data_IF_275264054145
#
_entry.id   IF_275264054145
#
_cell.length_a   1.000
_cell.length_b   1.000
_cell.length_c   1.000
_cell.angle_alpha   90.00
_cell.angle_beta   90.00
_cell.angle_gamma   90.00
#
_symmetry.space_group_name_H-M   'P 1'
#
loop_
_entity.id
_entity.type
_entity.pdbx_description
1 polymer ?
#
# COMPACT_ATOMS: atom_id res chain seq x y z
N UNK A 1 -20.96 4.43 6.86
CA UNK A 1 -19.94 4.14 5.80
C UNK A 1 -20.52 2.96 5.25
N UNK A 2 -21.47 2.47 4.88
CA UNK A 2 -21.80 0.61 4.97
C UNK A 2 -22.14 0.60 3.46
N UNK A 3 -22.83 1.30 2.65
CA UNK A 3 -23.25 1.47 1.08
C UNK A 3 -22.95 1.27 0.13
N UNK A 4 -21.57 0.80 0.35
CA UNK A 4 -20.43 -0.19 -0.79
C UNK A 4 -20.59 -1.20 -0.65
N UNK A 5 -20.60 -2.20 -1.51
CA UNK A 5 -20.61 -3.57 -1.22
C UNK A 5 -19.21 -3.87 -0.92
N UNK A 6 -18.72 -5.17 -0.45
CA UNK A 6 -17.63 -5.46 0.20
C UNK A 6 -16.68 -6.30 -1.83
N UNK A 7 -17.12 -6.40 -2.44
CA UNK A 7 -16.69 -6.24 -3.99
C UNK A 7 -17.33 -5.55 -4.72
N UNK A 8 -16.67 -5.02 -5.36
CA UNK A 8 -17.33 -4.24 -6.52
C UNK A 8 -16.24 -3.55 -7.73
N UNK A 9 -16.80 -2.92 -8.87
CA UNK A 9 -16.07 -2.52 -10.07
C UNK A 9 -16.00 -1.11 -10.28
N UNK A 10 -14.80 -0.73 -10.13
CA UNK A 10 -14.65 1.07 -10.15
C UNK A 10 -14.38 1.41 -12.00
N UNK A 11 -14.69 2.66 -12.12
CA UNK A 11 -14.40 2.99 -13.39
C UNK A 11 -13.19 2.28 -14.26
N UNK A 12 -13.21 2.12 -15.54
CA UNK A 12 -12.60 1.13 -16.28
C UNK A 12 -12.35 -0.14 -15.70
N UNK A 13 -13.15 -0.75 -15.44
CA UNK A 13 -13.41 -1.99 -14.73
C UNK A 13 -12.65 -2.87 -14.11
N UNK A 14 -12.19 -2.04 -12.94
CA UNK A 14 -10.96 -2.37 -12.25
C UNK A 14 -11.89 -3.25 -11.01
N UNK A 15 -11.78 -4.52 -10.51
CA UNK A 15 -12.34 -5.29 -9.39
C UNK A 15 -11.70 -4.27 -8.55
N UNK A 16 -11.99 -4.18 -6.95
CA UNK A 16 -11.50 -4.18 -5.56
C UNK A 16 -12.27 -5.36 -4.73
N UNK A 17 -12.02 -5.33 -3.87
CA UNK A 17 -12.00 -6.08 -2.64
C UNK A 17 -11.88 -5.31 -1.04
N UNK A 18 -12.54 -4.97 -0.39
CA UNK A 18 -12.42 -4.54 1.04
C UNK A 18 -12.16 -5.46 1.64
N UNK A 19 -11.19 -5.03 3.09
CA UNK A 19 -10.94 -5.47 4.10
C UNK A 19 -10.83 -5.37 5.10
N UNK A 20 -10.97 -5.39 6.61
CA UNK A 20 -10.56 -4.58 7.76
C UNK A 20 -10.59 -2.99 7.07
N UNK A 21 -9.31 -2.46 7.78
CA UNK A 21 -9.77 -1.20 7.29
C UNK A 21 -9.43 -0.55 6.12
N UNK A 22 -9.33 -1.55 4.92
CA UNK A 22 -8.44 -1.46 3.98
C UNK A 22 -9.43 -1.98 2.49
N UNK A 23 -8.44 -1.84 1.19
CA UNK A 23 -9.02 -2.53 0.11
C UNK A 23 -7.80 -2.88 -0.73
N UNK A 24 -8.12 -3.77 -1.76
CA UNK A 24 -7.21 -4.58 -2.49
C UNK A 24 -7.91 -4.51 -3.82
N UNK A 25 -7.23 -3.50 -4.40
CA UNK A 25 -7.74 -3.30 -6.29
C UNK A 25 -6.86 -4.61 -7.36
N UNK A 26 -7.53 -5.13 -7.84
CA UNK A 26 -6.60 -5.64 -9.02
C UNK A 26 -7.06 -4.81 -10.52
N UNK A 27 -5.72 -4.78 -10.27
CA UNK A 27 -5.46 -4.10 -11.96
C UNK A 27 -4.98 -5.11 -12.81
N UNK A 28 -5.05 -4.69 -14.04
CA UNK A 28 -4.75 -6.31 -14.97
C UNK A 28 -2.81 -6.93 -14.51
N UNK A 29 -2.31 -6.15 -14.02
CA UNK A 29 -1.31 -6.79 -13.95
C UNK A 29 -0.46 -7.21 -12.63
N UNK A 30 -1.44 -6.48 -12.02
CA UNK A 30 -0.92 -6.04 -10.46
C UNK A 30 -2.09 -6.24 -9.70
N UNK A 31 -1.90 -6.44 -8.19
CA UNK A 31 -2.74 -6.62 -7.31
C UNK A 31 -2.41 -5.21 -6.47
N UNK A 32 -2.89 -4.38 -5.99
CA UNK A 32 -2.89 -2.80 -4.70
C UNK A 32 -3.21 -3.53 -4.02
N UNK A 33 -2.71 -3.28 -2.64
CA UNK A 33 -3.63 -3.82 -0.90
C UNK A 33 -2.97 -2.53 -0.38
N UNK A 34 -3.55 -1.94 0.30
CA UNK A 34 -3.95 -0.52 1.53
C UNK A 34 -4.63 -0.49 2.39
N UNK A 35 -4.16 0.16 3.26
CA UNK A 35 -5.21 0.47 3.83
C UNK A 35 -5.38 1.99 4.49
N UNK A 36 -7.05 2.31 4.63
CA UNK A 36 -6.95 3.59 4.94
C UNK A 36 -6.77 3.96 6.42
N UNK A 37 -6.49 5.35 6.28
CA UNK A 37 -6.02 6.23 7.62
C UNK A 37 -7.59 6.74 8.43
N UNK A 38 -7.10 7.28 9.82
CA UNK A 38 -8.60 7.78 10.27
C UNK A 38 -8.89 9.30 9.91
N UNK A 39 -7.90 9.94 9.57
CA UNK A 39 -8.06 11.09 8.04
C UNK A 39 -8.17 11.28 7.19
N UNK A 40 -8.88 9.87 6.27
CA UNK A 40 -8.96 9.91 5.11
C UNK A 40 -7.71 9.56 4.24
N UNK A 41 -6.90 9.20 5.06
CA UNK A 41 -5.32 8.35 3.95
C UNK A 41 -5.91 7.41 3.10
N UNK A 42 -5.33 6.77 1.90
CA UNK A 42 -5.88 5.84 1.18
C UNK A 42 -4.55 5.52 0.89
N UNK A 43 -3.39 5.44 1.11
CA UNK A 43 -1.70 4.95 1.16
C UNK A 43 -1.10 4.39 1.90
N UNK A 44 -1.63 3.76 2.94
CA UNK A 44 -1.41 2.96 4.20
C UNK A 44 -0.99 1.30 3.64
N UNK A 45 0.24 1.43 4.21
CA UNK A 45 1.15 0.04 3.75
C UNK A 45 1.78 -0.47 4.66
N UNK A 46 1.94 -1.66 4.87
CA UNK A 46 3.37 -1.76 5.45
C UNK A 46 4.78 -3.02 5.02
N UNK A 47 5.34 -3.54 5.48
CA UNK A 47 6.63 -3.98 4.60
C UNK A 47 6.07 -5.41 4.19
N UNK A 48 5.06 -6.25 5.13
CA UNK A 48 4.06 -7.44 4.09
C UNK A 48 3.37 -7.38 2.97
N UNK A 49 2.88 -5.84 2.83
CA UNK A 49 1.94 -5.53 1.30
C UNK A 49 2.75 -5.17 0.19
N UNK A 50 4.17 -4.82 0.51
CA UNK A 50 5.61 -4.25 -0.49
C UNK A 50 5.86 -5.89 -0.73
N UNK A 51 6.17 -6.60 -0.04
CA UNK A 51 6.29 -7.78 -0.40
C UNK A 51 5.50 -8.77 -1.22
N UNK A 52 4.00 -8.68 -1.02
CA UNK A 52 3.59 -8.85 -1.76
C UNK A 52 2.90 -8.11 -2.88
N UNK A 53 3.13 -7.08 -2.87
CA UNK A 53 3.01 -6.07 -4.42
C UNK A 53 4.68 -6.07 -5.48
N UNK A 54 5.52 -6.20 -4.96
CA UNK A 54 6.60 -6.79 -5.29
C UNK A 54 6.15 -7.93 -5.88
N UNK A 55 6.06 -9.18 -5.16
CA UNK A 55 6.46 -10.82 -5.10
C UNK A 55 7.67 -10.59 -6.30
N UNK A 56 7.58 -11.44 -6.98
CA UNK A 56 8.69 -12.06 -7.86
C UNK A 56 9.58 -10.77 -8.62
N UNK A 57 9.27 -9.58 -8.91
CA UNK A 57 9.60 -8.34 -9.52
C UNK A 57 10.31 -7.40 -8.73
N UNK A 58 10.76 -7.95 -7.44
CA UNK A 58 11.84 -7.23 -6.65
C UNK A 58 12.85 -6.63 -7.56
N UNK A 59 13.25 -7.20 -8.25
CA UNK A 59 14.64 -6.65 -9.26
C UNK A 59 14.42 -5.81 -10.57
N UNK A 60 12.70 -5.66 -10.60
CA UNK A 60 12.04 -4.68 -11.63
C UNK A 60 12.05 -2.87 -10.86
N UNK A 61 12.33 -2.83 -9.65
CA UNK A 61 12.39 -2.02 -8.42
C UNK A 61 14.02 -2.10 -7.84
N UNK A 62 14.80 -2.58 -8.50
CA UNK A 62 16.33 -2.11 -8.23
C UNK A 62 16.77 -2.89 -6.78
N UNK A 63 15.79 -4.22 -6.35
CA UNK A 63 15.95 -4.63 -5.29
C UNK A 63 16.28 -6.26 -5.44
N UNK A 64 17.56 -6.28 -5.22
CA UNK A 64 18.19 -7.79 -5.51
C UNK A 64 17.39 -9.32 -4.71
N UNK A 65 16.73 -8.61 -3.50
CA UNK A 65 16.36 -9.77 -1.98
C UNK A 65 14.62 -8.85 -1.36
N UNK A 66 14.62 -9.97 -1.01
CA UNK A 66 13.69 -9.61 0.30
C UNK A 66 14.27 -9.52 1.49
N UNK A 67 15.17 -9.73 1.74
CA UNK A 67 16.18 -9.18 2.67
C UNK A 67 16.91 -7.67 2.86
N UNK A 68 17.26 -7.16 1.49
CA UNK A 68 17.22 -5.58 0.86
C UNK A 68 16.18 -5.16 0.91
N UNK A 69 14.80 -5.65 0.58
CA UNK A 69 13.58 -4.75 1.24
C UNK A 69 13.32 -4.47 2.37
N UNK A 70 13.84 -5.39 3.42
CA UNK A 70 13.43 -5.23 4.85
C UNK A 70 14.34 -4.09 5.28
N UNK A 71 15.76 -4.16 4.71
CA UNK A 71 16.43 -3.21 5.46
C UNK A 71 16.59 -1.65 4.51
N UNK A 72 16.52 -1.85 3.48
CA UNK A 72 15.60 -0.20 2.92
C UNK A 72 13.91 0.24 3.49
N UNK A 73 12.97 -0.77 3.80
CA UNK A 73 11.60 -0.42 4.85
C UNK A 73 12.20 0.32 6.24
N UNK A 74 13.16 -0.68 7.23
CA UNK A 74 13.95 -0.52 8.35
C UNK A 74 14.22 1.16 8.09
N UNK A 75 15.11 0.98 7.34
CA UNK A 75 16.26 2.30 6.93
C UNK A 75 15.30 3.53 6.91
N UNK A 76 14.11 3.31 5.90
CA UNK A 76 13.61 4.71 5.72
C UNK A 76 12.37 4.96 6.52
N UNK A 77 12.07 3.69 8.04
CA UNK A 77 11.42 4.20 9.18
C UNK A 77 12.58 4.89 9.69
N UNK A 78 13.90 4.48 10.21
CA UNK A 78 14.85 4.99 11.32
C UNK A 78 14.92 6.35 10.91
N UNK A 79 15.04 6.83 9.42
CA UNK A 79 15.42 7.91 8.82
C UNK A 79 13.75 9.20 8.73
N UNK A 80 13.08 8.38 9.46
CA UNK A 80 11.52 9.16 9.28
C UNK A 80 11.03 9.73 7.45
N UNK A 81 11.53 8.71 6.66
CA UNK A 81 11.02 8.87 4.94
C UNK A 81 9.46 7.98 5.10
N UNK A 82 9.25 7.09 6.12
CA UNK A 82 8.38 6.12 6.11
C UNK A 82 7.69 6.99 7.73
N UNK A 83 6.52 7.56 7.89
CA UNK A 83 5.81 7.68 9.18
C UNK A 83 4.98 6.53 9.61
N UNK A 84 5.12 6.23 10.83
CA UNK A 84 4.36 5.14 11.63
C UNK A 84 3.12 5.77 12.18
N UNK A 85 1.85 5.19 12.07
CA UNK A 85 0.74 5.52 12.31
C UNK A 85 -0.18 4.59 12.91
N UNK A 86 -1.25 4.77 13.84
CA UNK A 86 -1.81 3.64 14.65
C UNK A 86 -1.85 2.27 14.09
N UNK A 87 -2.00 1.18 15.17
CA UNK A 87 -1.26 -0.17 14.36
C UNK A 87 0.17 -0.26 13.61
N UNK A 88 -0.25 -1.31 12.31
CA UNK A 88 0.79 -1.82 11.66
C UNK A 88 1.13 -0.72 10.12
N UNK A 89 0.81 0.28 10.03
CA UNK A 89 0.91 1.25 9.14
C UNK A 89 1.61 2.26 8.80
N UNK A 90 2.10 2.31 7.58
CA UNK A 90 2.92 3.06 7.47
C UNK A 90 2.80 4.12 6.48
N UNK A 91 3.24 5.68 6.11
CA UNK A 91 3.21 6.62 5.34
C UNK A 91 4.41 7.25 4.81
N UNK A 92 4.23 7.62 3.36
CA UNK A 92 5.60 8.65 3.33
C UNK A 92 5.24 9.87 3.79
N UNK A 93 6.25 10.60 4.63
CA UNK A 93 6.12 11.61 5.42
C UNK A 93 5.97 12.30 4.34
N UNK A 94 6.50 12.78 3.28
CA UNK A 94 6.18 13.87 2.40
C UNK A 94 4.95 12.99 0.95
N UNK A 95 3.71 13.34 1.50
CA UNK A 95 2.89 12.92 0.75
C UNK A 95 2.75 13.68 -0.57
N UNK A 96 3.04 13.24 -2.21
CA UNK A 96 2.52 14.11 -2.93
C UNK A 96 0.82 14.40 -2.56
N UNK A 97 1.27 15.71 -2.29
CA UNK A 97 -0.45 16.67 -2.45
C UNK A 97 -1.23 16.09 -3.63
N UNK A 98 -2.41 15.99 -3.17
CA UNK A 98 -3.55 16.60 -4.19
C UNK A 98 -3.66 15.77 -5.76
N UNK A 99 -3.96 15.01 -5.93
CA UNK A 99 -5.08 15.02 -7.30
C UNK A 99 -5.60 15.85 -7.21
N UNK A 100 -5.38 17.28 -7.55
CA UNK A 100 -6.32 18.23 -8.23
C UNK A 100 -7.50 17.97 -9.03
#
# INVERSE_FOLDING_TARGET
MNDLPNIGILAGGIRYRKHGYGCKVFLPDIAIDFDFGDQGEYDGFDLWRLRIFAGERLVEFGISSASELDGLFNEAVRTGALVHSEGTQYYLRSRPFGID
#
